data_IF_967348356126
#
_entry.id   IF_967348356126
#
_cell.length_a   1.000
_cell.length_b   1.000
_cell.length_c   1.000
_cell.angle_alpha   90.00
_cell.angle_beta   90.00
_cell.angle_gamma   90.00
#
_symmetry.space_group_name_H-M   'P 1'
#
loop_
_entity.id
_entity.type
_entity.pdbx_description
1 polymer ?
#
# COMPACT_ATOMS: atom_id res chain seq x y z
N UNK A 1 -6.98 40.09 -48.15
CA UNK A 1 -7.13 40.61 -46.61
C UNK A 1 -7.45 39.20 -45.70
N UNK A 2 -8.09 37.97 -46.37
CA UNK A 2 -8.66 36.91 -45.73
C UNK A 2 -7.41 35.84 -45.37
N UNK A 3 -6.78 35.44 -46.23
CA UNK A 3 -5.74 34.00 -45.71
C UNK A 3 -5.08 34.25 -44.89
N UNK A 4 -4.01 35.73 -44.41
CA UNK A 4 -3.58 36.18 -43.26
C UNK A 4 -4.21 35.82 -41.82
N UNK A 5 -5.79 36.09 -41.89
CA UNK A 5 -6.23 36.17 -40.34
C UNK A 5 -6.87 34.41 -40.56
N UNK A 6 -6.82 33.45 -41.76
CA UNK A 6 -7.10 32.23 -41.42
C UNK A 6 -6.02 31.65 -41.28
N UNK A 7 -5.19 32.05 -41.39
CA UNK A 7 -3.60 31.40 -40.86
C UNK A 7 -3.37 31.81 -39.72
N UNK A 8 -3.65 32.99 -39.06
CA UNK A 8 -3.15 32.84 -37.33
C UNK A 8 -4.24 32.53 -36.74
N UNK A 9 -5.77 32.26 -37.60
CA UNK A 9 -6.59 31.48 -36.40
C UNK A 9 -5.84 29.71 -36.74
N UNK A 10 -5.49 29.51 -37.33
CA UNK A 10 -5.21 27.98 -37.40
C UNK A 10 -3.86 27.70 -36.78
N UNK A 11 -2.95 28.98 -36.31
CA UNK A 11 -1.71 28.99 -35.84
C UNK A 11 -2.18 29.07 -34.14
N UNK A 12 -2.79 29.86 -33.64
CA UNK A 12 -3.21 30.33 -32.25
C UNK A 12 -4.23 28.87 -32.05
N UNK A 13 -4.68 28.10 -32.47
CA UNK A 13 -5.22 26.90 -32.23
C UNK A 13 -4.34 26.18 -32.12
N UNK A 14 -2.67 25.99 -32.69
CA UNK A 14 -2.39 24.82 -32.80
C UNK A 14 -0.89 24.93 -31.89
N UNK A 15 -1.32 26.74 -31.11
CA UNK A 15 -0.38 26.39 -29.86
C UNK A 15 -0.95 26.30 -28.45
N UNK A 16 -2.95 26.33 -28.61
CA UNK A 16 -3.35 26.15 -27.46
C UNK A 16 -3.40 24.54 -27.38
N UNK A 17 -3.59 23.88 -28.51
CA UNK A 17 -3.33 22.35 -28.13
C UNK A 17 -1.85 21.91 -28.01
N UNK A 18 -1.27 22.64 -28.60
CA UNK A 18 0.39 22.79 -27.90
C UNK A 18 0.46 22.42 -26.26
N UNK A 19 0.30 23.57 -26.18
CA UNK A 19 0.35 24.25 -24.32
C UNK A 19 -0.80 23.27 -23.52
N UNK A 20 -2.18 22.85 -23.84
CA UNK A 20 -3.23 21.74 -23.66
C UNK A 20 -2.17 20.83 -23.11
N UNK A 21 -1.54 19.80 -24.44
CA UNK A 21 -0.96 18.53 -24.18
C UNK A 21 0.21 19.05 -22.83
N UNK A 22 1.22 20.36 -22.83
CA UNK A 22 1.88 20.40 -22.10
C UNK A 22 1.30 20.43 -20.64
N UNK A 23 0.34 21.36 -19.93
CA UNK A 23 -0.66 21.04 -19.48
C UNK A 23 -0.98 19.67 -18.71
N UNK A 24 -1.23 18.96 -19.33
CA UNK A 24 -1.98 17.63 -19.72
C UNK A 24 -0.89 16.62 -18.57
N UNK A 25 0.02 16.78 -19.73
CA UNK A 25 1.44 15.93 -19.27
C UNK A 25 2.17 16.57 -17.90
N UNK A 26 2.24 17.94 -17.80
CA UNK A 26 2.88 18.32 -16.22
C UNK A 26 1.71 17.98 -14.95
N UNK A 27 0.89 18.10 -15.51
CA UNK A 27 -0.80 17.54 -14.32
C UNK A 27 -0.33 16.03 -14.13
N UNK A 28 -0.31 15.50 -15.24
CA UNK A 28 -0.16 13.67 -14.36
C UNK A 28 1.90 13.65 -13.94
N UNK A 29 2.36 14.19 -14.67
CA UNK A 29 3.44 14.07 -13.80
C UNK A 29 3.34 14.54 -12.29
N UNK A 30 2.49 15.68 -11.94
CA UNK A 30 2.50 15.96 -10.62
C UNK A 30 1.31 15.04 -9.81
N UNK A 31 0.19 14.32 -10.25
CA UNK A 31 -0.21 13.27 -10.22
C UNK A 31 0.47 12.15 -9.34
N UNK A 32 1.59 11.69 -10.67
CA UNK A 32 2.06 10.48 -9.90
C UNK A 32 3.19 11.00 -9.48
N UNK A 33 3.53 12.21 -8.97
CA UNK A 33 5.01 12.51 -7.68
C UNK A 33 3.85 12.35 -6.32
N UNK A 34 2.77 12.85 -6.11
CA UNK A 34 1.71 13.18 -5.59
C UNK A 34 1.73 11.47 -4.59
N UNK A 35 1.13 10.67 -5.97
CA UNK A 35 0.86 9.73 -5.57
C UNK A 35 2.33 8.11 -4.81
N UNK A 36 3.35 8.69 -5.74
CA UNK A 36 4.27 8.21 -5.02
C UNK A 36 4.40 8.90 -3.11
N UNK A 37 4.53 9.88 -2.78
CA UNK A 37 4.78 10.26 -1.55
C UNK A 37 3.85 9.62 -1.13
N UNK A 38 2.28 9.68 -1.43
CA UNK A 38 1.22 8.65 -0.71
C UNK A 38 1.37 7.25 -0.47
N UNK A 39 2.13 6.80 -1.43
CA UNK A 39 2.23 5.40 -1.33
C UNK A 39 3.35 5.45 -0.10
N UNK A 40 4.53 6.03 0.04
CA UNK A 40 5.57 5.95 0.72
C UNK A 40 4.80 6.19 2.33
N UNK A 41 4.35 7.23 2.70
CA UNK A 41 3.14 7.41 3.77
C UNK A 41 2.24 6.10 4.31
N UNK A 42 1.58 5.79 3.70
CA UNK A 42 0.94 4.87 3.46
C UNK A 42 1.52 3.64 4.39
N UNK A 43 2.89 2.87 3.62
CA UNK A 43 3.80 1.78 4.15
C UNK A 43 4.15 2.40 5.26
N UNK A 44 4.72 3.68 5.76
CA UNK A 44 5.46 3.51 7.33
C UNK A 44 4.17 3.86 7.83
N UNK A 45 2.94 4.35 7.93
CA UNK A 45 1.67 4.09 8.35
C UNK A 45 1.33 2.56 8.61
N UNK A 46 1.39 2.12 7.96
CA UNK A 46 1.12 0.21 8.29
C UNK A 46 1.70 -0.08 8.99
N UNK A 47 3.64 0.10 8.87
CA UNK A 47 4.27 -0.49 9.24
C UNK A 47 4.25 -0.24 11.21
N UNK A 48 4.02 1.05 11.59
CA UNK A 48 3.78 1.63 12.79
C UNK A 48 2.46 0.98 13.49
N UNK A 49 0.80 0.97 12.35
CA UNK A 49 -0.17 0.41 13.08
C UNK A 49 0.27 -1.04 13.28
N UNK A 50 0.91 -2.17 12.79
CA UNK A 50 1.34 -3.65 12.91
C UNK A 50 2.30 -3.05 14.19
N UNK A 51 3.36 -3.05 14.39
CA UNK A 51 4.44 -2.65 15.56
C UNK A 51 3.36 -1.68 16.60
N UNK A 52 2.42 -1.39 16.23
CA UNK A 52 1.16 -1.13 18.03
C UNK A 52 0.66 -2.08 18.16
N UNK A 53 0.06 -3.01 16.77
CA UNK A 53 -1.05 -3.93 17.25
C UNK A 53 -0.10 -5.42 18.34
N UNK A 54 1.36 -5.76 17.70
CA UNK A 54 2.05 -6.46 18.61
C UNK A 54 2.08 -5.94 20.03
N UNK A 55 2.44 -4.95 19.99
CA UNK A 55 2.40 -4.33 21.43
C UNK A 55 1.34 -4.18 22.10
N UNK A 56 -0.12 -4.15 21.67
CA UNK A 56 -1.26 -4.33 22.31
C UNK A 56 -1.39 -5.90 22.61
N UNK A 57 -1.63 -6.37 21.49
CA UNK A 57 -1.73 -8.11 21.93
C UNK A 57 -0.65 -8.20 22.93
N UNK A 58 0.70 -7.90 23.29
CA UNK A 58 1.02 -8.76 24.29
C UNK A 58 0.61 -7.74 25.71
N UNK A 59 0.23 -6.94 25.62
CA UNK A 59 -0.30 -6.51 26.49
C UNK A 59 -1.35 -6.87 27.02
N UNK A 60 -2.44 -7.20 26.11
CA UNK A 60 -4.00 -7.74 27.01
C UNK A 60 -3.65 -9.15 27.01
N UNK A 61 -2.66 -10.27 26.46
CA UNK A 61 -2.41 -11.43 27.14
C UNK A 61 -1.20 -11.43 28.53
N UNK A 62 -0.94 -10.75 28.61
CA UNK A 62 -0.35 -10.31 30.20
C UNK A 62 -1.57 -10.08 31.10
N UNK A 63 -2.55 -8.75 31.13
CA UNK A 63 -3.58 -8.42 31.25
C UNK A 63 -4.41 -9.99 31.77
N UNK A 64 -4.93 -10.51 30.98
CA UNK A 64 -5.65 -12.43 30.91
C UNK A 64 -4.67 -12.78 31.99
N UNK A 65 -3.44 -13.16 31.68
CA UNK A 65 -2.60 -14.07 32.52
C UNK A 65 -2.25 -13.20 34.00
N UNK A 66 -2.75 -12.27 34.16
CA UNK A 66 -2.54 -11.52 35.69
C UNK A 66 -3.88 -11.34 36.68
N UNK A 67 -4.97 -11.41 35.66
CA UNK A 67 -6.19 -11.13 36.37
C UNK A 67 -6.73 -12.32 36.44
N UNK A 68 -6.51 -13.42 37.16
CA UNK A 68 -7.23 -14.82 37.80
C UNK A 68 -9.00 -14.75 37.80
N UNK A 69 -8.82 -13.42 39.10
CA UNK A 69 -10.05 -13.57 39.67
C UNK A 69 -11.25 -12.69 39.42
N UNK A 70 -10.96 -11.75 38.27
CA UNK A 70 -12.09 -11.23 37.66
C UNK A 70 -13.03 -11.50 36.46
N UNK A 71 -13.82 -12.49 36.59
CA UNK A 71 -14.24 -12.96 35.00
C UNK A 71 -14.88 -12.08 34.22
N UNK A 72 -15.09 -10.85 34.76
CA UNK A 72 -15.54 -9.62 33.53
C UNK A 72 -15.13 -9.09 32.65
N UNK A 73 -13.53 -9.31 34.03
CA UNK A 73 -12.04 -8.20 33.76
C UNK A 73 -11.64 -9.07 32.24
N UNK A 74 -12.27 -10.31 32.51
CA UNK A 74 -11.26 -11.54 31.31
C UNK A 74 -11.99 -11.79 30.28
N UNK A 75 -13.27 -11.44 30.62
CA UNK A 75 -13.94 -11.67 29.36
C UNK A 75 -13.92 -10.28 28.58
N UNK A 76 -13.31 -9.29 28.95
CA UNK A 76 -13.31 -7.71 28.37
C UNK A 76 -12.34 -8.11 27.35
N UNK A 77 -10.98 -8.11 28.06
CA UNK A 77 -9.86 -8.64 27.90
C UNK A 77 -9.78 -9.16 26.69
N UNK A 78 -10.37 -10.70 26.92
CA UNK A 78 -10.44 -11.73 25.50
C UNK A 78 -10.56 -11.39 24.23
N UNK A 79 -11.91 -10.78 24.83
CA UNK A 79 -12.84 -10.36 24.09
C UNK A 79 -12.04 -8.55 22.43
N UNK A 80 -11.23 -8.29 23.77
CA UNK A 80 -10.26 -7.08 23.18
C UNK A 80 -9.09 -7.86 22.09
N UNK A 81 -8.92 -9.05 22.62
CA UNK A 81 -8.02 -9.81 22.07
C UNK A 81 -8.50 -9.92 20.78
N UNK A 82 -9.89 -11.12 20.66
CA UNK A 82 -10.21 -11.39 19.60
C UNK A 82 -10.41 -9.99 18.33
N UNK A 83 -10.77 -9.02 19.21
CA UNK A 83 -11.00 -7.79 18.34
C UNK A 83 -9.64 -7.59 17.28
N UNK A 84 -8.45 -7.31 18.33
CA UNK A 84 -7.05 -7.03 17.73
C UNK A 84 -6.48 -8.35 16.66
N UNK A 85 -6.79 -9.42 16.54
CA UNK A 85 -6.51 -10.73 16.38
C UNK A 85 -6.84 -10.76 14.56
N UNK A 86 -8.38 -10.34 14.95
CA UNK A 86 -9.13 -10.04 13.41
C UNK A 86 -8.86 -8.80 12.79
N UNK A 87 -8.95 -7.75 13.48
CA UNK A 87 -8.31 -6.61 12.70
C UNK A 87 -7.11 -6.71 11.87
N UNK A 88 -5.71 -7.36 12.83
CA UNK A 88 -5.05 -8.14 11.94
C UNK A 88 -5.14 -8.98 10.72
N UNK A 89 -5.41 -10.01 10.97
CA UNK A 89 -6.08 -10.56 9.96
C UNK A 89 -6.76 -10.08 9.26
N UNK A 90 -7.75 -9.32 9.00
CA UNK A 90 -8.40 -8.36 7.47
C UNK A 90 -7.41 -7.67 7.41
N UNK A 91 -6.48 -6.99 7.96
CA UNK A 91 -5.65 -6.13 7.40
C UNK A 91 -4.49 -6.36 6.52
N UNK A 92 -3.68 -7.78 6.98
CA UNK A 92 -2.95 -8.39 6.41
C UNK A 92 -3.62 -9.28 5.34
N UNK A 93 -4.46 -10.14 5.48
CA UNK A 93 -5.20 -10.43 4.11
C UNK A 93 -5.28 -9.33 2.86
N UNK A 94 -6.21 -8.28 3.01
CA UNK A 94 -6.57 -7.12 2.55
C UNK A 94 -5.21 -6.70 1.37
N UNK A 95 -3.73 -6.44 2.40
CA UNK A 95 -2.78 -6.05 1.78
C UNK A 95 -2.54 -7.29 0.90
N UNK A 96 -2.79 -8.25 0.99
CA UNK A 96 -1.93 -9.69 0.63
C UNK A 96 -2.94 -9.79 -0.87
N UNK A 97 -4.06 -9.58 -0.93
CA UNK A 97 -5.30 -9.38 -2.15
C UNK A 97 -4.61 -7.99 -3.20
N UNK A 98 -4.41 -7.24 -2.51
CA UNK A 98 -4.13 -5.85 -3.26
C UNK A 98 -2.45 -6.27 -4.18
N UNK A 99 -1.78 -6.94 -3.17
CA UNK A 99 -0.37 -7.38 -3.84
C UNK A 99 -0.45 -7.97 -4.93
N UNK A 100 -1.50 -9.54 -4.99
CA UNK A 100 -1.76 -10.26 -5.83
C UNK A 100 -2.29 -9.65 -6.83
N UNK A 101 -3.26 -9.11 -6.61
CA UNK A 101 -4.11 -8.34 -8.00
C UNK A 101 -3.13 -7.21 -8.34
N UNK A 102 -2.07 -6.69 -8.02
CA UNK A 102 -0.95 -5.90 -8.64
C UNK A 102 -0.12 -6.77 -9.51
N UNK A 103 0.20 -7.98 -8.81
CA UNK A 103 1.19 -8.97 -9.63
C UNK A 103 0.49 -9.21 -11.10
N UNK A 104 -1.15 -9.55 -11.24
CA UNK A 104 -1.84 -10.16 -12.05
C UNK A 104 -1.94 -9.02 -13.11
N UNK A 105 -2.25 -8.13 -12.46
CA UNK A 105 -2.05 -6.68 -13.70
C UNK A 105 -0.92 -6.62 -14.03
N UNK A 106 0.18 -6.68 -13.60
CA UNK A 106 1.19 -6.76 -14.06
C UNK A 106 2.07 -7.77 -15.09
N UNK A 107 1.72 -8.50 -14.90
CA UNK A 107 1.95 -9.89 -15.50
C UNK A 107 0.84 -10.02 -16.70
N UNK A 108 -0.30 -8.84 -16.55
CA UNK A 108 -1.32 -9.16 -18.18
C UNK A 108 -0.60 -7.96 -18.66
N UNK A 109 -0.16 -6.73 -17.81
CA UNK A 109 0.68 -5.41 -18.92
C UNK A 109 1.10 -5.68 -19.58
N UNK A 110 2.63 -7.12 -19.36
CA UNK A 110 3.75 -7.59 -19.47
C UNK A 110 3.20 -8.38 -20.79
N UNK A 111 2.37 -9.04 -21.09
CA UNK A 111 2.06 -9.78 -22.09
C UNK A 111 1.12 -9.29 -23.07
N UNK A 112 0.78 -7.79 -22.55
CA UNK A 112 0.07 -7.01 -23.88
C UNK A 112 0.80 -6.80 -25.22
N UNK A 113 0.95 -6.53 -26.37
CA UNK A 113 1.68 -6.43 -27.07
C UNK A 113 1.64 -4.54 -27.28
N UNK A 114 2.26 -3.96 -25.98
CA UNK A 114 2.12 -2.77 -25.76
C UNK A 114 3.05 -2.24 -27.24
N UNK A 115 3.84 -2.67 -27.68
CA UNK A 115 4.67 -2.14 -28.45
C UNK A 115 3.92 -1.90 -29.45
N UNK A 116 3.00 -2.33 -30.37
CA UNK A 116 1.99 -1.54 -31.10
C UNK A 116 0.96 -0.68 -30.79
N UNK A 117 0.56 0.00 -29.43
CA UNK A 117 0.08 0.77 -28.82
C UNK A 117 0.83 2.49 -29.63
N UNK A 118 0.00 3.64 -29.45
CA UNK A 118 0.93 4.79 -29.84
C UNK A 118 1.43 5.15 -28.56
N UNK A 119 2.44 6.11 -29.08
CA UNK A 119 3.24 6.68 -28.39
C UNK A 119 3.31 7.02 -27.09
N UNK A 120 1.81 7.55 -26.58
CA UNK A 120 1.57 7.94 -25.14
C UNK A 120 1.19 6.68 -24.98
N UNK A 121 0.40 6.25 -25.22
CA UNK A 121 0.02 4.65 -24.43
C UNK A 121 1.53 4.31 -24.10
N UNK A 122 2.18 3.49 -24.74
CA UNK A 122 3.58 2.82 -24.84
C UNK A 122 4.58 3.22 -23.77
N UNK A 123 4.75 4.73 -23.50
CA UNK A 123 5.59 5.53 -22.36
C UNK A 123 4.92 5.34 -20.90
N UNK A 124 3.30 5.09 -20.79
CA UNK A 124 2.48 4.92 -20.10
C UNK A 124 2.92 3.81 -19.16
N UNK A 125 2.17 2.54 -20.49
CA UNK A 125 2.77 1.21 -20.07
C UNK A 125 4.55 1.03 -19.86
N UNK A 126 5.41 1.68 -20.36
CA UNK A 126 6.60 1.54 -19.73
C UNK A 126 7.06 1.82 -18.21
N UNK A 127 6.19 3.30 -18.02
CA UNK A 127 6.39 3.60 -16.40
C UNK A 127 5.56 2.95 -15.52
N UNK A 128 4.50 2.17 -15.92
CA UNK A 128 3.93 1.14 -15.24
C UNK A 128 4.73 -0.60 -14.65
N UNK A 129 5.10 -0.54 -15.83
CA UNK A 129 6.31 -1.85 -15.66
C UNK A 129 7.34 -1.48 -15.15
N UNK A 130 7.92 -0.49 -14.97
CA UNK A 130 9.18 0.09 -14.51
C UNK A 130 8.83 0.17 -13.29
N UNK A 131 7.65 0.82 -12.58
CA UNK A 131 7.25 0.62 -11.18
C UNK A 131 7.25 -0.41 -10.75
N UNK A 132 6.07 -1.46 -11.28
CA UNK A 132 6.18 -2.67 -11.13
C UNK A 132 6.62 -3.95 -11.02
N UNK A 133 8.09 -3.16 -11.91
CA UNK A 133 8.66 -4.21 -11.82
C UNK A 133 9.76 -4.17 -10.68
N UNK A 134 9.77 -2.95 -9.85
CA UNK A 134 10.43 -2.21 -8.41
C UNK A 134 9.30 -3.33 -7.61
N UNK A 135 9.58 -4.25 -7.24
CA UNK A 135 9.12 -4.70 -6.25
C UNK A 135 8.27 -4.22 -5.60
N UNK A 136 6.81 -4.21 -5.17
CA UNK A 136 5.74 -4.09 -4.20
C UNK A 136 5.89 -4.48 -3.67
N UNK A 137 7.51 -5.39 -2.55
CA UNK A 137 7.67 -5.77 -1.32
C UNK A 137 7.56 -4.85 -0.33
N UNK A 138 6.36 -4.94 0.35
CA UNK A 138 6.15 -3.70 1.28
C UNK A 138 7.25 -3.91 2.53
N UNK A 139 8.47 -3.78 2.22
CA UNK A 139 9.42 -4.26 3.04
C UNK A 139 9.56 -4.04 4.30
N UNK A 140 9.00 -4.19 5.14
CA UNK A 140 9.01 -4.16 6.49
C UNK A 140 10.93 -4.48 6.76
N UNK A 141 12.04 -3.52 6.49
CA UNK A 141 13.12 -3.99 6.81
C UNK A 141 13.60 -5.01 6.43
N UNK A 142 13.01 -5.94 5.30
CA UNK A 142 13.91 -6.93 4.96
C UNK A 142 13.40 -7.86 4.62
N UNK A 143 12.01 -8.12 5.63
CA UNK A 143 12.08 -9.90 6.16
C UNK A 143 10.28 -9.91 5.97
N UNK A 144 9.26 -8.90 5.58
CA UNK A 144 7.83 -8.91 5.74
C UNK A 144 7.51 -8.64 4.61
N UNK A 145 6.70 -9.31 4.07
CA UNK A 145 5.66 -8.92 2.30
C UNK A 145 4.09 -8.81 3.52
N UNK A 146 3.30 -7.77 2.82
CA UNK A 146 1.78 -8.23 3.47
C UNK A 146 1.43 -9.42 2.79
N UNK A 147 1.45 -10.23 4.46
CA UNK A 147 1.19 -11.14 3.79
C UNK A 147 0.59 -12.45 4.77
N UNK A 148 -0.10 -13.67 4.67
CA UNK A 148 -0.85 -14.25 6.16
C UNK A 148 0.74 -14.63 7.05
N UNK A 149 1.61 -15.11 6.09
CA UNK A 149 3.21 -15.02 6.84
C UNK A 149 3.57 -13.93 8.10
N UNK A 150 3.30 -12.59 7.34
CA UNK A 150 3.08 -11.33 7.92
C UNK A 150 2.79 -11.56 9.94
N UNK A 151 1.30 -11.78 9.18
CA UNK A 151 0.27 -12.17 10.43
C UNK A 151 1.10 -13.50 11.51
N UNK A 152 1.59 -14.36 10.84
CA UNK A 152 1.83 -15.63 11.68
C UNK A 152 2.67 -15.19 12.58
N UNK A 153 4.00 -14.75 11.60
CA UNK A 153 5.29 -13.96 12.19
C UNK A 153 4.91 -12.66 13.39
N UNK A 154 3.24 -11.81 13.13
CA UNK A 154 3.29 -10.95 14.25
C UNK A 154 3.11 -11.86 15.50
N UNK A 155 1.99 -13.16 15.17
CA UNK A 155 1.21 -13.47 16.17
C UNK A 155 2.57 -14.03 17.22
N UNK A 156 3.29 -14.76 16.75
CA UNK A 156 4.91 -14.98 17.03
C UNK A 156 5.62 -14.36 17.96
N UNK A 157 5.81 -13.59 17.58
CA UNK A 157 6.78 -12.43 18.19
C UNK A 157 5.79 -11.74 19.53
N UNK A 158 3.73 -11.43 19.27
CA UNK A 158 3.77 -10.98 20.45
C UNK A 158 3.82 -12.06 21.46
N UNK A 159 3.12 -13.60 21.02
CA UNK A 159 3.18 -14.40 22.12
C UNK A 159 4.51 -14.32 22.69
N UNK A 160 5.89 -14.47 22.21
CA UNK A 160 7.16 -14.22 22.42
C UNK A 160 7.40 -12.87 23.66
N UNK A 161 6.64 -12.01 23.32
CA UNK A 161 7.11 -10.98 24.19
C UNK A 161 6.15 -10.77 24.85
N UNK A 162 5.00 -11.59 25.18
CA UNK A 162 4.12 -11.91 25.89
C UNK A 162 4.88 -12.65 27.57
N UNK A 163 5.78 -14.20 26.53
CA UNK A 163 5.79 -14.77 27.58
C UNK A 163 7.17 -14.06 27.95
N UNK A 164 8.55 -13.28 27.65
CA UNK A 164 9.24 -12.79 28.19
C UNK A 164 8.77 -11.95 29.41
N UNK A 165 7.77 -11.04 29.62
CA UNK A 165 6.84 -10.46 30.32
C UNK A 165 6.82 -11.11 31.21
N UNK A 166 6.06 -11.91 31.14
CA UNK A 166 5.54 -13.53 32.00
C UNK A 166 6.82 -14.12 32.66
N UNK A 167 7.61 -14.31 32.47
CA UNK A 167 8.90 -14.87 33.13
C UNK A 167 9.56 -13.78 34.24
N UNK A 168 9.56 -12.68 33.64
CA UNK A 168 10.19 -11.58 34.31
C UNK A 168 9.82 -11.60 35.52
N UNK A 169 8.52 -11.91 35.61
CA UNK A 169 7.30 -11.57 36.62
C UNK A 169 8.13 -12.70 37.99
#
# INVERSE_FOLDING_TARGET
MNIKVLQNITMEGSTFTYNGIICAVNIHRQALKLFKRFQSAIKIMVICLMVCGVIALSLNLYQIASFTNNVKELLLSSCYVFLIILYMFLSNYMGQNILEHNKHVFVTVYNVQWYKAPLRIQKMILFLLQRGAKEYTLNIGGLIDGSMECFATLLKTSVSYFTVIYSTQ
#
